data_IF_842435157394
#
_entry.id   IF_842435157394
#
_cell.length_a   1.000
_cell.length_b   1.000
_cell.length_c   1.000
_cell.angle_alpha   90.00
_cell.angle_beta   90.00
_cell.angle_gamma   90.00
#
_symmetry.space_group_name_H-M   'P 1'
#
loop_
_entity.id
_entity.type
_entity.pdbx_description
1 polymer ?
#
# COMPACT_ATOMS: atom_id res chain seq x y z
N UNK A 1 11.34 -14.29 -67.67
CA UNK A 1 10.67 -14.26 -66.43
C UNK A 1 11.43 -15.11 -65.58
N UNK A 2 11.92 -14.09 -64.13
CA UNK A 2 11.38 -13.72 -63.19
C UNK A 2 10.35 -14.89 -62.37
N UNK A 3 11.01 -15.25 -61.19
CA UNK A 3 10.33 -15.71 -60.17
C UNK A 3 11.44 -16.52 -59.28
N UNK A 4 12.67 -15.95 -59.06
CA UNK A 4 13.27 -16.48 -57.77
C UNK A 4 14.22 -15.27 -57.45
N UNK A 5 13.39 -13.94 -57.00
CA UNK A 5 13.92 -12.80 -55.97
C UNK A 5 12.85 -12.59 -55.32
N UNK A 6 12.36 -13.13 -54.18
CA UNK A 6 11.71 -12.50 -53.12
C UNK A 6 10.73 -13.27 -52.42
N UNK A 7 12.23 -14.03 -51.75
CA UNK A 7 12.55 -14.67 -50.46
C UNK A 7 13.42 -14.08 -49.95
N UNK A 8 13.01 -12.49 -49.69
CA UNK A 8 13.56 -11.56 -48.55
C UNK A 8 12.82 -10.74 -47.66
N UNK A 9 13.13 -11.37 -46.70
CA UNK A 9 13.09 -10.71 -45.25
C UNK A 9 11.33 -10.27 -44.87
N UNK A 10 10.44 -10.75 -44.71
CA UNK A 10 9.95 -10.34 -43.27
C UNK A 10 10.10 -11.15 -42.23
N UNK A 11 11.42 -10.97 -41.98
CA UNK A 11 11.71 -11.19 -40.61
C UNK A 11 10.62 -10.03 -39.75
N UNK A 12 9.48 -10.16 -39.43
CA UNK A 12 8.76 -9.31 -38.78
C UNK A 12 9.53 -9.66 -36.89
N UNK A 13 10.83 -8.73 -37.08
CA UNK A 13 11.17 -8.22 -35.64
C UNK A 13 9.88 -7.78 -35.13
N UNK A 14 9.43 -8.13 -33.88
CA UNK A 14 8.47 -7.53 -32.95
C UNK A 14 9.31 -6.28 -32.79
N UNK A 15 9.09 -5.10 -33.02
CA UNK A 15 9.87 -4.00 -32.13
C UNK A 15 9.90 -4.19 -30.85
N UNK A 16 11.14 -4.03 -30.27
CA UNK A 16 10.78 -4.64 -28.52
C UNK A 16 10.15 -3.62 -28.06
N UNK A 17 9.28 -3.18 -27.54
CA UNK A 17 8.94 -1.85 -26.56
C UNK A 17 10.15 -1.29 -25.85
N UNK A 18 10.03 0.00 -25.87
CA UNK A 18 11.50 0.99 -25.06
C UNK A 18 10.38 0.69 -23.54
N UNK A 19 11.42 1.04 -23.01
CA UNK A 19 11.11 1.03 -21.27
C UNK A 19 9.84 2.19 -20.99
N UNK A 20 10.16 2.90 -21.41
CA UNK A 20 8.49 4.54 -21.47
C UNK A 20 7.59 3.31 -22.05
N UNK A 21 7.12 3.41 -23.43
CA UNK A 21 5.95 2.35 -23.96
C UNK A 21 5.57 1.20 -22.93
N UNK A 22 6.34 0.46 -22.43
CA UNK A 22 6.35 -0.75 -21.29
C UNK A 22 5.56 0.49 -20.41
N UNK A 23 6.06 1.56 -19.97
CA UNK A 23 5.35 1.56 -18.31
C UNK A 23 4.00 3.02 -18.95
N UNK A 24 3.94 3.26 -20.11
CA UNK A 24 2.75 4.30 -19.85
C UNK A 24 1.96 2.75 -20.97
N UNK A 25 2.16 1.42 -21.10
CA UNK A 25 1.39 0.45 -21.32
C UNK A 25 0.48 0.04 -19.53
N UNK A 26 1.33 0.10 -19.06
CA UNK A 26 1.14 -0.22 -17.69
C UNK A 26 0.45 0.69 -16.49
N UNK A 27 0.90 1.81 -16.87
CA UNK A 27 0.05 3.05 -16.14
C UNK A 27 -1.48 2.94 -16.97
N UNK A 28 -1.93 2.89 -18.57
CA UNK A 28 -2.94 2.42 -18.76
C UNK A 28 -3.62 1.31 -18.34
N UNK A 29 -2.94 0.07 -18.41
CA UNK A 29 -3.84 -0.64 -17.50
C UNK A 29 -3.92 -0.71 -16.21
N UNK A 30 -3.11 -0.04 -15.09
CA UNK A 30 -3.45 0.19 -13.95
C UNK A 30 -4.79 1.00 -13.53
N UNK A 31 -4.80 2.58 -14.61
CA UNK A 31 -6.16 3.03 -14.73
C UNK A 31 -7.27 2.77 -15.02
N UNK A 32 -6.94 1.65 -16.31
CA UNK A 32 -8.48 1.04 -16.32
C UNK A 32 -9.08 -0.17 -15.30
N UNK A 33 -8.01 -0.94 -14.46
CA UNK A 33 -8.30 -1.42 -13.56
C UNK A 33 -8.99 -1.03 -12.04
N UNK A 34 -8.39 0.51 -11.88
CA UNK A 34 -8.91 1.28 -11.31
C UNK A 34 -10.31 1.76 -11.19
N UNK A 35 -10.32 1.78 -12.65
CA UNK A 35 -11.75 2.37 -13.34
C UNK A 35 -13.27 1.34 -12.58
N UNK A 36 -12.47 0.03 -13.46
CA UNK A 36 -13.37 -1.17 -12.87
C UNK A 36 -13.89 -1.75 -11.73
N UNK A 37 -12.88 -1.43 -11.02
CA UNK A 37 -13.10 -1.91 -9.00
C UNK A 37 -13.87 -0.52 -8.89
N UNK A 38 -13.74 0.76 -9.16
CA UNK A 38 -14.15 1.93 -8.59
C UNK A 38 -15.76 1.64 -9.07
N UNK A 39 -16.26 1.59 -10.51
CA UNK A 39 -17.81 1.33 -10.53
C UNK A 39 -18.30 0.00 -9.96
N UNK A 40 -17.82 -1.34 -10.07
CA UNK A 40 -18.05 -2.20 -9.16
C UNK A 40 -18.40 -2.04 -7.53
N UNK A 41 -17.44 -1.41 -7.21
CA UNK A 41 -17.62 -1.19 -5.76
C UNK A 41 -18.71 -0.06 -5.45
N UNK A 42 -19.11 0.93 -6.30
CA UNK A 42 -20.12 1.68 -6.20
C UNK A 42 -21.45 0.95 -6.58
N UNK A 43 -21.42 -0.12 -7.62
CA UNK A 43 -22.56 -1.17 -7.72
C UNK A 43 -23.08 -1.71 -6.39
N UNK A 44 -21.83 -2.29 -5.02
CA UNK A 44 -21.95 -2.90 -3.86
C UNK A 44 -22.23 -1.86 -3.34
N UNK A 45 -21.94 -0.59 -2.89
CA UNK A 45 -22.66 0.56 -2.04
C UNK A 45 -24.20 0.74 -2.75
N UNK A 46 -24.12 0.71 -3.39
CA UNK A 46 -25.83 1.43 -3.89
C UNK A 46 -26.72 0.04 -3.16
N UNK A 47 -26.50 -1.37 -3.33
CA UNK A 47 -27.24 -2.20 -2.33
C UNK A 47 -26.94 -2.40 -1.26
N UNK A 48 -25.95 -1.63 -0.50
CA UNK A 48 -25.60 -2.10 0.73
C UNK A 48 -26.54 -1.64 1.76
N UNK A 49 -27.20 -2.11 2.71
CA UNK A 49 -28.70 -1.79 3.45
C UNK A 49 -27.95 -0.54 4.44
N UNK A 50 -26.65 -0.61 5.10
CA UNK A 50 -25.93 -0.06 6.05
C UNK A 50 -25.14 1.68 6.12
N UNK A 51 -25.50 1.77 4.48
CA UNK A 51 -24.74 3.23 3.37
C UNK A 51 -25.82 4.27 3.84
N UNK A 52 -25.67 4.96 4.83
CA UNK A 52 -25.99 6.28 5.27
C UNK A 52 -26.31 6.99 4.33
N UNK A 53 -27.60 7.86 4.12
CA UNK A 53 -27.48 8.84 3.47
C UNK A 53 -26.68 10.17 3.79
N UNK A 54 -25.56 10.11 4.32
CA UNK A 54 -25.19 11.59 4.44
C UNK A 54 -24.25 12.10 3.49
N UNK A 55 -24.29 13.37 3.69
CA UNK A 55 -24.25 14.47 2.33
C UNK A 55 -22.79 14.03 1.88
N UNK A 56 -22.10 13.41 2.43
CA UNK A 56 -20.86 13.07 1.42
C UNK A 56 -20.57 12.60 1.12
N UNK A 57 -21.65 11.56 0.32
CA UNK A 57 -21.38 9.88 -0.23
C UNK A 57 -22.93 10.01 -1.06
N UNK A 58 -23.33 11.38 -1.50
CA UNK A 58 -24.73 11.26 -2.32
C UNK A 58 -25.11 10.05 -3.41
N UNK A 59 -25.94 8.96 -3.63
CA UNK A 59 -25.76 8.11 -4.28
C UNK A 59 -25.79 8.49 -5.73
N UNK A 60 -26.28 9.88 -5.84
CA UNK A 60 -26.65 10.41 -7.39
C UNK A 60 -25.51 11.24 -7.93
N UNK A 61 -24.59 11.41 -7.34
CA UNK A 61 -23.06 12.03 -8.14
C UNK A 61 -22.55 11.37 -8.74
N UNK A 62 -21.90 12.28 -9.78
CA UNK A 62 -21.52 11.78 -10.98
C UNK A 62 -19.63 10.88 -10.82
N UNK A 63 -19.81 9.61 -10.78
CA UNK A 63 -18.82 9.48 -10.17
C UNK A 63 -17.11 9.16 -10.93
N UNK A 64 -16.25 9.95 -10.51
CA UNK A 64 -14.88 11.36 -11.12
C UNK A 64 -14.11 9.74 -11.45
N UNK A 65 -13.34 10.44 -12.58
CA UNK A 65 -12.53 9.77 -13.23
C UNK A 65 -10.99 9.23 -12.06
N UNK A 66 -11.15 9.83 -11.23
CA UNK A 66 -9.79 9.87 -10.56
C UNK A 66 -10.26 9.28 -9.31
N UNK A 67 -10.24 8.19 -8.66
CA UNK A 67 -10.54 7.48 -7.16
C UNK A 67 -9.68 8.38 -6.53
N UNK A 68 -8.71 8.72 -6.49
CA UNK A 68 -8.55 9.37 -5.63
C UNK A 68 -9.08 10.85 -4.91
N UNK A 69 -10.05 10.91 -5.80
CA UNK A 69 -11.03 12.33 -5.49
C UNK A 69 -12.57 11.89 -5.35
N UNK A 70 -12.64 10.30 -5.36
CA UNK A 70 -13.96 9.74 -5.17
C UNK A 70 -14.43 9.66 -3.26
N UNK A 71 -14.95 10.53 -3.08
CA UNK A 71 -14.93 10.50 -1.34
C UNK A 71 -16.03 9.77 -1.33
N UNK A 72 -16.99 9.03 -2.30
CA UNK A 72 -17.46 7.82 -1.58
C UNK A 72 -17.02 6.68 -1.30
N UNK A 73 -16.23 6.30 -2.26
CA UNK A 73 -15.00 5.18 -2.13
C UNK A 73 -14.34 5.49 -1.17
N UNK A 74 -13.82 6.73 -0.71
CA UNK A 74 -12.32 6.55 -0.32
C UNK A 74 -13.35 6.74 1.27
N UNK A 75 -13.96 7.42 1.83
CA UNK A 75 -15.16 7.58 3.10
C UNK A 75 -15.99 6.58 3.25
N UNK A 76 -16.82 5.95 2.28
CA UNK A 76 -18.03 5.15 2.44
C UNK A 76 -17.64 3.78 2.72
N UNK A 77 -16.28 3.05 1.86
CA UNK A 77 -15.79 2.02 2.42
C UNK A 77 -15.87 1.67 3.89
N UNK A 78 -15.67 2.38 4.95
CA UNK A 78 -15.80 2.39 6.48
C UNK A 78 -17.53 1.73 6.61
N UNK A 79 -18.16 3.02 5.90
CA UNK A 79 -19.91 2.99 6.70
C UNK A 79 -20.51 1.41 6.17
N UNK A 80 -20.45 0.87 5.37
CA UNK A 80 -20.78 0.14 4.85
C UNK A 80 -21.02 -1.30 5.74
N UNK A 81 -21.08 -2.52 5.28
CA UNK A 81 -21.26 -3.75 6.43
C UNK A 81 -20.01 -4.21 5.93
N UNK A 82 -20.44 -5.12 6.92
CA UNK A 82 -18.73 -6.37 7.06
C UNK A 82 -19.18 -6.90 5.30
N UNK A 83 -20.04 -7.56 5.45
CA UNK A 83 -20.42 -8.20 3.69
C UNK A 83 -20.11 -7.63 3.07
N UNK A 84 -20.61 -6.35 2.68
CA UNK A 84 -20.17 -5.18 1.33
C UNK A 84 -18.68 -5.15 1.42
N UNK A 85 -18.01 -4.84 2.44
CA UNK A 85 -16.55 -4.53 2.58
C UNK A 85 -15.98 -5.89 1.63
N UNK A 86 -16.56 -7.05 2.37
CA UNK A 86 -15.93 -8.48 1.33
C UNK A 86 -16.06 -8.38 0.33
N UNK A 87 -17.43 -8.47 -0.24
CA UNK A 87 -17.65 -8.16 -1.53
C UNK A 87 -16.82 -7.27 -2.39
N UNK A 88 -16.66 -6.42 -1.75
CA UNK A 88 -15.73 -5.40 -2.66
C UNK A 88 -14.22 -5.92 -2.28
N UNK A 89 -13.83 -6.27 -1.57
CA UNK A 89 -11.97 -6.53 -1.64
C UNK A 89 -12.00 -8.42 -2.20
N UNK A 90 -13.16 -8.97 -2.39
CA UNK A 90 -13.03 -10.48 -3.63
C UNK A 90 -12.90 -9.72 -4.77
N UNK A 91 -13.33 -8.71 -5.46
CA UNK A 91 -13.14 -8.18 -6.79
C UNK A 91 -11.37 -8.25 -6.74
N UNK A 92 -10.70 -8.15 -5.51
CA UNK A 92 -9.37 -7.78 -6.19
C UNK A 92 -8.23 -8.90 -5.88
N UNK A 93 -7.12 -9.11 -6.46
CA UNK A 93 -5.91 -10.23 -6.04
C UNK A 93 -6.09 -10.68 -4.65
N UNK A 94 -6.09 -11.94 -4.14
CA UNK A 94 -6.14 -12.05 -2.47
C UNK A 94 -7.21 -11.72 -2.08
N UNK A 95 -8.39 -11.44 -2.38
CA UNK A 95 -9.54 -11.03 -1.28
C UNK A 95 -10.25 -11.50 -0.14
N UNK A 96 -9.58 -12.91 -0.18
CA UNK A 96 -9.87 -13.09 1.12
C UNK A 96 -9.25 -12.82 1.95
N UNK A 97 -8.17 -13.03 2.04
CA UNK A 97 -6.72 -12.52 2.90
C UNK A 97 -6.99 -10.89 3.23
N UNK A 98 -6.95 -10.09 1.68
CA UNK A 98 -7.74 -9.09 2.26
C UNK A 98 -8.40 -8.46 3.42
N UNK A 99 -9.78 -9.24 3.47
CA UNK A 99 -10.87 -9.28 4.04
C UNK A 99 -10.67 -9.35 5.60
N UNK A 100 -9.66 -10.82 5.62
CA UNK A 100 -9.30 -11.29 6.75
C UNK A 100 -8.39 -9.80 7.38
N UNK A 101 -7.36 -9.42 6.68
CA UNK A 101 -6.64 -8.14 7.24
C UNK A 101 -7.34 -7.33 7.78
N UNK A 102 -8.42 -6.47 6.60
CA UNK A 102 -9.12 -5.37 7.55
C UNK A 102 -9.90 -5.63 8.11
N UNK A 103 -10.44 -6.48 8.45
CA UNK A 103 -11.58 -7.64 9.20
C UNK A 103 -10.72 -6.62 10.67
N UNK A 104 -9.73 -8.03 10.67
CA UNK A 104 -9.02 -7.71 11.78
C UNK A 104 -8.40 -6.41 12.51
N UNK A 105 -7.75 -5.56 11.70
CA UNK A 105 -7.94 -4.48 11.71
C UNK A 105 -8.97 -3.70 12.38
N UNK A 106 -9.93 -3.39 11.69
CA UNK A 106 -11.47 -2.68 12.02
C UNK A 106 -11.89 -2.92 13.05
N UNK A 107 -11.36 -4.08 13.62
CA UNK A 107 -12.42 -4.61 15.12
C UNK A 107 -10.97 -4.27 15.83
N UNK A 108 -10.33 -4.22 15.87
CA UNK A 108 -9.29 -4.44 16.74
C UNK A 108 -9.15 -2.93 17.30
N UNK A 109 -8.93 -3.20 18.97
CA UNK A 109 -8.68 -1.67 19.82
C UNK A 109 -7.50 -1.32 19.68
N UNK A 110 -6.75 -0.68 19.63
CA UNK A 110 -5.31 0.05 19.89
C UNK A 110 -5.44 -0.24 21.42
N UNK A 111 -3.73 -0.62 21.68
CA UNK A 111 -3.81 -1.37 23.07
C UNK A 111 -2.22 -1.10 23.45
N UNK A 112 -1.63 -0.23 24.41
CA UNK A 112 -0.49 0.89 24.87
C UNK A 112 0.62 -0.05 24.73
N UNK A 113 1.78 -0.61 24.47
CA UNK A 113 2.80 -1.66 24.58
C UNK A 113 3.78 -0.46 25.30
N UNK A 114 4.51 -1.33 26.25
CA UNK A 114 5.27 -0.32 27.04
C UNK A 114 6.88 -0.19 26.67
N UNK A 115 7.71 0.98 26.21
CA UNK A 115 9.00 1.40 25.76
C UNK A 115 9.18 -0.08 25.28
N UNK A 116 9.82 -1.23 26.53
CA UNK A 116 10.12 -2.26 26.20
C UNK A 116 10.31 -3.11 25.40
N UNK A 117 8.55 -3.43 25.13
CA UNK A 117 8.02 -3.95 24.14
C UNK A 117 8.69 -3.27 22.84
N UNK A 118 8.21 -2.25 22.88
CA UNK A 118 8.43 -1.34 21.35
C UNK A 118 9.98 -1.20 20.96
N UNK A 119 10.65 -1.57 21.76
CA UNK A 119 12.30 -1.72 21.54
C UNK A 119 12.25 -3.38 20.95
N UNK A 120 11.41 -4.50 21.50
CA UNK A 120 11.89 -5.82 21.35
C UNK A 120 11.02 -5.81 19.91
N UNK A 121 10.26 -5.94 19.77
CA UNK A 121 9.63 -5.53 18.03
C UNK A 121 10.49 -4.49 17.04
N UNK A 122 10.86 -3.36 17.21
CA UNK A 122 12.25 -2.74 16.36
C UNK A 122 13.33 -3.38 16.73
N UNK A 123 13.86 -4.39 17.66
CA UNK A 123 15.12 -5.62 16.87
C UNK A 123 14.52 -6.58 16.38
N UNK A 124 13.30 -7.17 16.38
CA UNK A 124 12.62 -8.27 15.47
C UNK A 124 12.61 -7.46 13.88
N UNK A 125 12.09 -6.07 13.57
CA UNK A 125 12.62 -5.43 12.69
C UNK A 125 13.88 -6.20 11.61
N UNK A 126 14.86 -5.45 12.91
CA UNK A 126 16.05 -5.19 12.35
C UNK A 126 16.71 -6.72 11.89
N UNK A 127 16.22 -7.68 12.06
CA UNK A 127 16.25 -8.85 11.89
C UNK A 127 15.85 -8.96 10.82
N UNK A 128 14.82 -8.67 10.46
CA UNK A 128 13.72 -9.26 8.91
C UNK A 128 13.98 -8.45 7.88
N UNK A 129 14.42 -7.33 8.23
CA UNK A 129 14.93 -6.17 7.53
C UNK A 129 16.56 -6.59 6.57
N UNK A 130 16.95 -7.26 7.05
CA UNK A 130 17.95 -8.11 6.05
C UNK A 130 17.94 -8.69 5.13
N UNK A 131 16.88 -9.60 5.25
CA UNK A 131 16.08 -10.46 4.15
C UNK A 131 15.67 -9.52 3.21
N UNK A 132 15.29 -7.97 3.16
CA UNK A 132 14.43 -7.08 2.41
C UNK A 132 15.87 -6.77 1.34
N UNK A 133 15.07 -6.97 0.01
CA UNK A 133 16.03 -5.70 -0.73
C UNK A 133 16.10 -4.37 -0.40
N UNK A 134 16.67 -3.32 0.03
CA UNK A 134 16.54 -2.26 0.25
C UNK A 134 17.32 -0.92 -0.23
N UNK A 135 17.29 -0.37 -0.62
CA UNK A 135 18.40 1.06 -1.17
C UNK A 135 18.46 2.07 -0.69
N UNK A 136 19.01 1.30 0.93
CA UNK A 136 19.16 2.74 1.63
C UNK A 136 19.75 1.73 2.93
N UNK A 137 20.97 2.68 3.30
CA UNK A 137 21.94 2.26 4.31
C UNK A 137 21.47 3.13 5.49
N UNK A 138 21.22 2.29 7.16
CA UNK A 138 21.05 2.55 8.07
C UNK A 138 21.53 1.77 9.39
N UNK A 139 22.19 2.84 10.15
CA UNK A 139 22.51 1.59 11.54
C UNK A 139 21.51 0.78 12.46
N UNK A 140 20.81 0.23 11.67
CA UNK A 140 19.88 -0.61 12.28
C UNK A 140 19.52 -1.22 13.90
N UNK A 141 21.25 -0.93 14.11
CA UNK A 141 21.21 -1.36 15.43
C UNK A 141 21.13 -0.41 16.28
N UNK A 142 21.47 0.90 15.93
CA UNK A 142 21.16 2.24 16.73
C UNK A 142 19.62 2.22 17.20
N UNK A 143 18.62 1.77 17.98
CA UNK A 143 17.31 2.27 17.93
C UNK A 143 17.27 3.05 19.77
N UNK A 144 16.90 3.58 19.66
CA UNK A 144 16.02 4.62 20.62
C UNK A 144 14.64 5.23 20.25
N UNK A 145 14.38 6.09 22.03
CA UNK A 145 13.11 6.51 21.76
C UNK A 145 12.95 8.04 21.87
N UNK A 146 12.59 8.33 21.36
CA UNK A 146 12.81 10.16 20.78
C UNK A 146 11.19 10.61 21.38
N UNK A 147 11.10 11.80 21.52
CA UNK A 147 9.46 12.46 21.58
C UNK A 147 9.67 13.25 19.84
N UNK A 148 8.18 13.09 19.88
CA UNK A 148 8.54 14.24 18.33
C UNK A 148 8.64 15.30 17.93
N UNK A 149 8.75 16.06 19.50
CA UNK A 149 8.91 17.50 19.62
C UNK A 149 10.62 17.14 19.71
N UNK A 150 11.24 16.49 19.92
CA UNK A 150 13.26 16.15 19.96
C UNK A 150 13.53 16.51 19.10
N UNK A 151 13.91 17.31 18.31
CA UNK A 151 14.41 17.56 17.44
C UNK A 151 16.20 17.37 17.48
N UNK A 152 16.52 17.45 18.39
CA UNK A 152 18.14 17.07 18.85
C UNK A 152 18.61 15.56 17.92
N UNK A 153 17.60 15.08 18.85
CA UNK A 153 17.41 13.50 18.86
C UNK A 153 17.05 13.05 17.65
N UNK A 154 16.25 13.44 16.71
CA UNK A 154 15.27 13.06 15.30
C UNK A 154 16.99 13.64 14.33
N UNK A 155 17.16 14.87 14.96
CA UNK A 155 18.77 14.94 14.06
C UNK A 155 19.76 14.47 13.92
N UNK A 156 19.99 13.82 15.34
CA UNK A 156 21.01 13.33 15.44
C UNK A 156 20.93 12.08 14.66
N UNK A 157 19.86 11.24 14.66
CA UNK A 157 19.63 9.94 13.81
C UNK A 157 19.54 10.07 12.03
N UNK A 158 19.73 11.63 11.85
CA UNK A 158 19.38 12.23 10.33
C UNK A 158 18.05 11.07 9.67
N UNK A 159 17.01 10.98 10.52
CA UNK A 159 15.69 10.87 10.05
C UNK A 159 15.24 11.56 8.86
N UNK A 160 14.83 10.13 7.74
CA UNK A 160 14.99 10.65 6.54
C UNK A 160 13.26 10.52 5.96
N UNK A 161 13.10 8.48 6.30
CA UNK A 161 12.28 7.97 5.86
C UNK A 161 11.12 6.98 6.88
N UNK A 162 9.79 7.17 6.29
CA UNK A 162 9.13 5.71 7.25
C UNK A 162 9.85 4.80 6.62
N UNK A 163 9.31 3.06 6.85
CA UNK A 163 9.67 2.02 6.70
C UNK A 163 9.64 1.41 5.25
N UNK A 164 8.10 2.18 5.07
CA UNK A 164 7.93 1.82 3.63
C UNK A 164 8.46 2.33 2.34
N UNK A 165 9.14 3.37 2.83
CA UNK A 165 9.55 4.30 1.61
C UNK A 165 11.03 3.84 1.08
N UNK A 166 11.65 2.88 2.16
CA UNK A 166 12.79 2.04 1.74
C UNK A 166 12.11 0.82 0.76
N UNK A 167 11.12 0.71 0.90
CA UNK A 167 10.43 -0.06 -0.23
C UNK A 167 10.14 0.08 -1.77
N UNK A 168 10.42 1.79 -2.08
CA UNK A 168 9.84 1.90 -2.90
C UNK A 168 10.52 1.85 -4.30
N UNK A 169 10.11 1.46 -4.91
CA UNK A 169 10.48 0.85 -6.70
C UNK A 169 10.41 1.94 -7.46
N UNK A 170 11.83 2.06 -8.27
CA UNK A 170 12.54 3.21 -9.27
C UNK A 170 11.07 3.60 -9.90
N UNK A 171 10.72 4.48 -9.78
CA UNK A 171 9.27 5.13 -10.76
C UNK A 171 9.76 5.00 -12.63
N UNK A 172 11.13 4.93 -12.73
CA UNK A 172 11.58 5.65 -13.67
C UNK A 172 11.76 3.81 -14.72
N UNK A 173 11.29 2.69 -13.85
CA UNK A 173 11.52 0.82 -14.23
C UNK A 173 10.55 0.80 -14.77
N UNK A 174 10.28 -0.63 -15.36
CA UNK A 174 8.90 -0.94 -15.58
C UNK A 174 8.69 -2.41 -14.41
N UNK A 175 7.21 -2.05 -14.17
CA UNK A 175 7.31 -3.33 -13.21
C UNK A 175 7.03 -4.83 -13.69
N UNK A 176 7.37 -5.70 -13.16
CA UNK A 176 7.23 -7.02 -13.78
C UNK A 176 5.80 -7.07 -13.85
N UNK A 177 5.13 -7.97 -15.13
CA UNK A 177 4.60 -7.71 -15.54
C UNK A 177 3.01 -8.82 -15.10
N UNK A 178 3.46 -9.89 -13.83
CA UNK A 178 3.22 -10.58 -13.36
C UNK A 178 2.58 -9.97 -11.97
N UNK A 179 3.37 -9.12 -11.36
CA UNK A 179 3.07 -8.32 -10.57
C UNK A 179 2.01 -6.50 -10.69
N UNK A 180 1.86 -6.22 -12.08
CA UNK A 180 1.29 -5.89 -11.86
C UNK A 180 -0.45 -4.96 -11.65
N UNK A 181 -0.99 -6.64 -11.67
CA UNK A 181 -2.09 -6.45 -11.12
C UNK A 181 -2.20 -6.34 -9.55
N UNK A 182 -1.81 -6.70 -8.29
CA UNK A 182 -1.10 -6.46 -7.46
C UNK A 182 -0.90 -5.24 -7.12
N UNK A 183 -0.34 -4.45 -7.87
CA UNK A 183 -0.12 -2.92 -7.90
C UNK A 183 -0.79 -1.85 -7.94
N UNK A 184 -1.66 -2.34 -8.97
CA UNK A 184 -2.85 -1.50 -9.18
C UNK A 184 -3.58 -1.87 -7.90
N UNK A 185 -4.14 -3.05 -7.34
CA UNK A 185 -4.75 -3.05 -6.39
C UNK A 185 -4.03 -2.58 -4.56
N UNK A 186 -2.75 -2.28 -4.60
CA UNK A 186 -2.21 -1.73 -3.60
C UNK A 186 -2.57 -0.06 -3.27
N UNK A 187 -2.17 0.47 -5.27
CA UNK A 187 -2.50 1.71 -5.31
C UNK A 187 -3.55 2.22 -5.00
N UNK A 188 -5.05 1.08 -5.27
CA UNK A 188 -6.33 1.57 -5.59
C UNK A 188 -6.80 1.74 -4.28
N UNK A 189 -6.36 0.66 -2.97
CA UNK A 189 -6.69 0.73 -1.63
C UNK A 189 -6.26 1.85 -0.94
N UNK A 190 -5.34 2.51 -1.20
CA UNK A 190 -4.34 3.38 -0.60
C UNK A 190 -5.24 4.18 0.27
N UNK A 191 -6.03 5.31 -0.37
CA UNK A 191 -7.19 6.17 0.33
C UNK A 191 -8.00 5.94 0.83
N UNK A 192 -8.38 4.76 0.60
CA UNK A 192 -9.43 3.95 1.41
C UNK A 192 -9.17 3.19 2.86
N UNK A 193 -7.93 2.95 2.93
CA UNK A 193 -7.61 2.70 4.02
C UNK A 193 -6.51 3.06 5.13
N UNK A 194 -6.17 4.56 4.39
CA UNK A 194 -5.42 5.92 4.66
C UNK A 194 -6.54 6.10 5.35
N UNK A 195 -7.77 6.65 5.28
CA UNK A 195 -9.46 7.24 6.10
C UNK A 195 -9.51 6.24 6.89
N UNK A 196 -9.59 5.03 7.22
CA UNK A 196 -10.03 3.83 7.69
C UNK A 196 -8.93 4.10 8.85
N UNK A 197 -7.98 3.86 8.91
CA UNK A 197 -6.99 4.33 9.61
C UNK A 197 -6.78 5.70 10.41
N UNK A 198 -7.89 6.33 10.35
CA UNK A 198 -7.44 7.75 10.55
C UNK A 198 -6.62 8.66 10.29
N UNK A 199 -6.15 8.72 9.18
CA UNK A 199 -4.86 9.35 8.09
C UNK A 199 -3.26 8.79 8.76
N UNK A 200 -3.36 7.34 8.54
CA UNK A 200 -2.35 6.58 9.08
C UNK A 200 -2.34 5.91 7.95
N UNK A 201 -0.88 5.31 7.82
CA UNK A 201 -0.54 4.53 6.11
C UNK A 201 -0.36 2.70 6.91
N UNK A 202 0.08 2.78 7.98
CA UNK A 202 0.30 1.61 8.82
C UNK A 202 -0.38 0.29 8.47
N UNK A 203 -1.92 0.61 9.00
CA UNK A 203 -2.90 -0.75 8.71
C UNK A 203 -2.69 -0.69 7.07
N UNK A 204 -3.25 0.19 6.28
CA UNK A 204 -3.29 -0.04 4.82
C UNK A 204 -1.97 -0.52 4.34
N UNK A 205 -0.99 -0.14 4.31
CA UNK A 205 0.05 -1.28 4.08
C UNK A 205 0.42 -2.35 5.16
N UNK A 206 -0.10 -2.74 6.23
CA UNK A 206 0.23 -4.12 6.22
C UNK A 206 -0.75 -5.05 5.73
N UNK A 207 -2.29 -4.34 5.64
CA UNK A 207 -3.04 -5.21 4.76
C UNK A 207 -2.77 -5.55 3.67
N UNK A 208 -1.97 -4.39 2.89
CA UNK A 208 -2.16 -4.55 1.13
C UNK A 208 -0.30 -5.35 1.36
N UNK A 209 0.49 -5.45 2.45
CA UNK A 209 1.89 -6.10 2.94
C UNK A 209 1.62 -7.49 2.14
N UNK A 210 0.66 -8.09 1.68
CA UNK A 210 0.58 -9.81 1.16
C UNK A 210 1.01 -9.64 0.00
N UNK A 211 0.58 -8.33 -0.97
CA UNK A 211 1.43 -8.54 -2.37
C UNK A 211 2.63 -8.24 -2.58
N UNK A 212 3.43 -8.31 -1.42
CA UNK A 212 5.15 -8.25 -1.24
C UNK A 212 5.78 -9.67 -0.86
N UNK A 213 6.92 -9.45 -0.84
CA UNK A 213 7.93 -10.59 -0.25
C UNK A 213 7.43 -10.83 0.48
N UNK A 214 7.91 -11.94 1.32
CA UNK A 214 7.44 -12.24 2.97
C UNK A 214 8.08 -11.97 3.97
N UNK A 215 9.38 -11.38 3.78
CA UNK A 215 9.91 -10.63 4.23
C UNK A 215 9.75 -8.68 4.35
N UNK A 216 9.16 -8.54 3.14
CA UNK A 216 8.63 -7.51 3.26
C UNK A 216 7.24 -7.32 4.25
N UNK A 217 6.51 -8.49 3.55
CA UNK A 217 4.91 -8.43 4.33
C UNK A 217 5.38 -8.83 5.94
N UNK A 218 6.11 -9.12 6.63
CA UNK A 218 6.77 -9.43 7.89
C UNK A 218 7.16 -8.09 8.57
N UNK A 219 7.62 -7.00 7.89
CA UNK A 219 8.28 -5.45 8.15
C UNK A 219 7.27 -5.21 8.57
N UNK A 220 6.13 -4.96 7.64
CA UNK A 220 5.23 -4.16 7.70
C UNK A 220 4.22 -4.95 8.35
N UNK A 221 4.24 -5.93 9.28
CA UNK A 221 3.04 -6.68 10.27
C UNK A 221 4.26 -5.75 11.43
N UNK A 222 5.02 -5.91 11.56
CA UNK A 222 6.12 -5.39 13.01
C UNK A 222 5.36 -4.13 13.26
N UNK A 223 5.70 -2.95 11.95
CA UNK A 223 5.17 -1.47 12.10
C UNK A 223 3.94 -1.36 12.52
N UNK A 224 2.81 -2.49 12.00
CA UNK A 224 1.63 -2.23 12.11
C UNK A 224 1.38 -2.70 14.17
N UNK A 225 2.32 -4.10 14.09
CA UNK A 225 1.87 -4.06 15.20
C UNK A 225 2.82 -2.47 16.51
N UNK A 226 3.83 -2.22 15.88
CA UNK A 226 4.28 -0.84 16.80
C UNK A 226 2.96 0.04 17.05
N UNK A 227 2.53 0.45 15.85
CA UNK A 227 1.33 1.35 15.72
C UNK A 227 0.39 1.39 16.44
N UNK A 228 -0.59 -0.18 16.11
CA UNK A 228 -1.23 -0.66 17.64
C UNK A 228 -1.06 -0.44 18.91
N UNK A 229 0.21 -0.43 19.16
CA UNK A 229 1.01 -0.16 20.25
C UNK A 229 1.26 1.26 20.43
N UNK A 230 0.68 2.27 20.07
CA UNK A 230 0.80 3.54 20.17
C UNK A 230 2.29 4.32 19.92
N UNK A 231 2.57 3.21 18.65
CA UNK A 231 3.84 3.56 18.25
C UNK A 231 4.70 3.88 16.49
N UNK A 232 5.09 4.92 16.34
CA UNK A 232 5.80 5.01 14.96
C UNK A 232 6.83 4.79 14.89
N UNK A 233 7.41 4.76 13.81
CA UNK A 233 8.81 3.84 13.56
C UNK A 233 9.46 5.19 12.55
N UNK A 234 10.43 6.00 12.61
CA UNK A 234 10.84 6.23 11.21
C UNK A 234 12.24 6.24 11.51
N UNK A 235 13.02 5.76 10.02
CA UNK A 235 14.28 5.10 9.40
C UNK A 235 15.28 6.58 9.55
N UNK A 236 16.64 6.38 9.66
CA UNK A 236 17.46 7.77 9.20
C UNK A 236 18.64 6.75 9.08
N UNK A 237 19.89 7.54 8.38
CA UNK A 237 21.12 7.26 8.61
C UNK A 237 21.97 6.09 9.94
N UNK A 238 21.40 7.22 10.40
CA UNK A 238 22.71 6.76 11.71
C UNK A 238 21.41 5.93 13.11
N UNK A 239 20.16 5.66 12.42
CA UNK A 239 19.34 4.88 13.52
C UNK A 239 18.10 4.78 12.56
N UNK A 240 17.13 4.01 13.97
CA UNK A 240 15.67 4.21 14.08
C UNK A 240 15.24 4.74 15.04
N UNK A 241 14.02 5.46 15.10
CA UNK A 241 13.68 6.53 16.16
C UNK A 241 12.35 5.29 16.55
N UNK A 242 11.92 5.50 17.65
CA UNK A 242 10.38 5.00 18.00
C UNK A 242 10.08 6.53 18.47
N UNK A 243 8.76 6.63 18.03
CA UNK A 243 8.03 7.38 18.92
C UNK A 243 6.61 7.36 19.29
N UNK A 244 6.36 7.82 20.89
CA UNK A 244 4.90 7.58 20.97
C UNK A 244 3.82 8.58 20.59
N UNK A 245 3.28 7.79 19.85
CA UNK A 245 1.60 8.65 19.62
C UNK A 245 0.54 8.86 20.52
N UNK A 246 1.02 10.06 21.43
CA UNK A 246 0.22 10.16 22.35
C UNK A 246 -0.46 9.41 23.44
#
# INVERSE_FOLDING_TARGET
MIIKKLFGLMSSKSKQETKEETRQRQNNYIKAQHRTWQLAWHDLFNQDPGQASADNAAKDSQIPDDPNCDYRLIFGFCEITKGTRAACLSLLPHGDELTKRFEQFYNTQNTPIPPAKAMDLAGKLTETINNCHINFEADWNNIIIAEMNDKTALDALEIEHDLHELFEGSLLEPHPEEKLEMLAADLFLTEPFYVAAGNYYQAGRWITGLYHEPARDKCLAIVYALWLGGWDLSVGRKGIALIPLR
#
